data_IF_072286188114
#
_entry.id   IF_072286188114
#
_cell.length_a   1.000
_cell.length_b   1.000
_cell.length_c   1.000
_cell.angle_alpha   90.00
_cell.angle_beta   90.00
_cell.angle_gamma   90.00
#
_symmetry.space_group_name_H-M   'P 1'
#
loop_
_entity.id
_entity.type
_entity.pdbx_description
1 polymer ?
#
# COMPACT_ATOMS: atom_id res chain seq x y z
N UNK A 1 1.80 0.31 15.96
CA UNK A 1 2.31 1.43 16.02
C UNK A 1 3.28 2.28 17.26
N UNK A 2 4.28 2.20 17.58
CA UNK A 2 5.82 1.95 18.19
C UNK A 2 5.67 3.50 19.26
N UNK A 3 4.51 3.97 19.55
CA UNK A 3 4.48 5.43 20.11
C UNK A 3 4.30 5.03 21.21
N UNK A 4 5.38 5.20 22.31
CA UNK A 4 5.67 5.24 23.48
C UNK A 4 3.91 6.24 24.27
N UNK A 5 3.44 5.85 25.21
CA UNK A 5 2.58 6.57 26.11
C UNK A 5 3.37 7.63 26.93
N UNK A 6 4.94 7.35 26.96
CA UNK A 6 5.72 8.53 27.43
C UNK A 6 6.11 9.87 26.61
N UNK A 7 5.73 9.31 25.51
CA UNK A 7 6.16 10.71 24.49
C UNK A 7 4.95 12.06 24.08
N UNK A 8 4.05 11.48 24.89
CA UNK A 8 2.70 12.08 24.92
C UNK A 8 2.60 12.93 25.82
N UNK A 9 3.86 13.31 26.93
CA UNK A 9 3.60 14.44 27.71
C UNK A 9 2.42 15.72 27.72
N UNK A 10 1.78 15.58 27.14
CA UNK A 10 0.30 16.29 27.08
C UNK A 10 -1.04 16.37 27.66
N UNK A 11 -0.85 16.19 29.12
CA UNK A 11 -2.24 16.06 29.93
C UNK A 11 -3.17 16.55 29.05
N UNK A 12 -4.48 16.75 28.89
CA UNK A 12 -5.71 17.62 29.25
C UNK A 12 -5.52 18.98 29.78
N UNK A 13 -5.03 19.08 30.57
CA UNK A 13 -4.61 20.18 31.60
C UNK A 13 -3.39 20.93 31.65
N UNK A 14 -2.20 20.29 31.10
CA UNK A 14 -0.92 20.61 30.71
C UNK A 14 -1.08 21.30 29.55
N UNK A 15 -1.88 21.72 28.69
CA UNK A 15 -1.74 22.49 27.05
C UNK A 15 -1.39 23.95 27.27
N UNK A 16 -0.14 24.15 26.69
CA UNK A 16 0.02 25.48 26.46
C UNK A 16 -0.76 26.31 25.45
N UNK A 17 -1.59 25.93 24.88
CA UNK A 17 -2.74 26.49 23.94
C UNK A 17 -4.02 26.48 24.75
N UNK A 18 -4.13 25.87 25.85
CA UNK A 18 -5.39 26.14 26.66
C UNK A 18 -6.72 25.24 25.74
N UNK A 19 -6.23 24.42 25.07
CA UNK A 19 -7.62 23.45 24.80
C UNK A 19 -7.37 22.04 25.39
N UNK A 20 -8.95 22.41 25.86
CA UNK A 20 -9.16 21.23 26.48
C UNK A 20 -9.73 20.02 26.11
N UNK A 21 -9.70 19.88 24.90
CA UNK A 21 -9.97 18.42 23.86
C UNK A 21 -9.33 17.91 23.63
N UNK A 22 -7.99 17.77 23.77
CA UNK A 22 -6.69 17.04 23.17
C UNK A 22 -7.35 15.70 23.15
N UNK A 23 -7.72 15.11 23.74
CA UNK A 23 -8.58 13.66 23.78
C UNK A 23 -9.53 13.50 22.77
N UNK A 24 -9.82 14.73 22.71
CA UNK A 24 -11.45 14.76 21.56
C UNK A 24 -11.00 14.22 20.59
N UNK A 25 -12.39 13.08 19.93
CA UNK A 25 -12.50 12.38 18.84
C UNK A 25 -12.81 13.55 17.80
N UNK A 26 -11.78 13.55 17.01
CA UNK A 26 -11.84 15.09 15.63
C UNK A 26 -13.21 14.82 15.28
N UNK A 27 -14.20 15.08 14.01
CA UNK A 27 -14.72 15.29 13.77
C UNK A 27 -14.55 16.08 12.45
N UNK A 28 -14.42 15.16 11.09
CA UNK A 28 -14.35 16.12 9.98
C UNK A 28 -15.55 16.24 9.02
N UNK A 29 -15.92 17.26 9.72
CA UNK A 29 -17.32 17.79 8.83
C UNK A 29 -17.36 17.96 7.61
N UNK A 30 -16.79 18.28 6.49
CA UNK A 30 -16.53 18.57 5.39
C UNK A 30 -16.40 16.65 4.66
N UNK A 31 -16.04 15.84 5.35
CA UNK A 31 -15.56 14.40 5.15
C UNK A 31 -17.19 13.71 4.83
N UNK A 32 -17.74 14.30 6.39
CA UNK A 32 -19.15 13.67 6.54
C UNK A 32 -20.08 14.47 6.06
N UNK A 33 -20.27 15.96 5.68
CA UNK A 33 -20.83 16.26 4.70
C UNK A 33 -20.87 15.46 3.07
N UNK A 34 -19.91 15.49 2.68
CA UNK A 34 -19.56 14.56 1.36
C UNK A 34 -20.29 13.51 1.28
N UNK A 35 -19.89 12.71 2.55
CA UNK A 35 -20.55 11.34 2.48
C UNK A 35 -22.33 10.89 3.25
N UNK A 36 -23.12 12.51 3.18
CA UNK A 36 -24.35 12.24 3.13
C UNK A 36 -24.33 11.53 4.98
N UNK A 37 -23.61 11.61 5.63
CA UNK A 37 -23.65 11.39 6.86
C UNK A 37 -23.34 11.92 8.20
N UNK A 38 -23.84 13.21 7.75
CA UNK A 38 -23.80 14.66 8.56
C UNK A 38 -25.05 14.40 9.89
N UNK A 39 -25.94 13.95 9.54
CA UNK A 39 -27.57 13.51 10.66
C UNK A 39 -27.30 12.59 11.81
N UNK A 40 -25.55 11.72 11.36
CA UNK A 40 -25.31 10.76 12.59
C UNK A 40 -24.87 11.44 13.73
N UNK A 41 -25.50 10.43 14.74
CA UNK A 41 -25.49 10.67 16.21
C UNK A 41 -23.74 10.38 16.58
N UNK A 42 -23.00 11.21 17.26
CA UNK A 42 -22.04 11.26 17.77
C UNK A 42 -21.54 9.09 18.62
N UNK A 43 -22.35 8.81 18.75
CA UNK A 43 -22.62 7.10 19.19
C UNK A 43 -22.55 6.41 18.02
N UNK A 44 -23.33 6.62 16.72
CA UNK A 44 -23.26 5.64 15.81
C UNK A 44 -21.94 6.16 14.46
N UNK A 45 -21.74 7.11 14.94
CA UNK A 45 -20.54 7.90 13.88
C UNK A 45 -19.18 6.53 14.76
N UNK A 46 -19.37 6.87 16.20
CA UNK A 46 -18.14 5.67 16.63
C UNK A 46 -17.68 4.31 16.48
N UNK A 47 -19.41 4.01 16.06
CA UNK A 47 -19.64 2.41 16.01
C UNK A 47 -19.30 2.48 14.67
N UNK A 48 -19.99 2.76 13.67
CA UNK A 48 -19.25 2.92 12.16
C UNK A 48 -18.54 3.19 11.91
N UNK A 49 -17.33 4.07 12.18
CA UNK A 49 -15.96 4.04 12.64
C UNK A 49 -15.32 2.45 13.39
N UNK A 50 -16.00 1.82 14.11
CA UNK A 50 -15.26 0.63 14.75
C UNK A 50 -15.21 -0.15 13.87
N UNK A 51 -16.46 -0.65 13.21
CA UNK A 51 -16.77 -1.19 11.93
C UNK A 51 -15.75 -1.50 11.16
N UNK A 52 -15.31 -0.63 10.79
CA UNK A 52 -14.57 0.03 9.05
C UNK A 52 -13.08 -0.20 9.71
N UNK A 53 -12.89 0.27 11.27
CA UNK A 53 -10.96 -0.01 11.44
C UNK A 53 -11.51 -1.68 11.73
N UNK A 54 -12.28 -2.40 11.74
CA UNK A 54 -12.42 -4.00 11.96
C UNK A 54 -12.34 -4.84 10.54
N UNK A 55 -12.84 -3.80 9.59
CA UNK A 55 -12.75 -4.51 8.24
C UNK A 55 -11.30 -3.83 7.68
N UNK A 56 -10.96 -2.97 7.76
CA UNK A 56 -9.46 -2.31 7.37
C UNK A 56 -8.42 -3.39 7.87
N UNK A 57 -8.48 -4.04 9.13
CA UNK A 57 -7.72 -4.16 9.85
C UNK A 57 -7.78 -5.94 8.82
N UNK A 58 -8.75 -6.52 8.87
CA UNK A 58 -8.85 -7.68 7.73
C UNK A 58 -8.60 -8.02 6.56
N UNK A 59 -8.55 -6.93 5.53
CA UNK A 59 -8.04 -6.39 4.35
C UNK A 59 -6.50 -6.67 4.48
N UNK A 60 -6.09 -5.80 5.05
CA UNK A 60 -4.95 -5.47 5.81
C UNK A 60 -3.97 -6.84 6.45
N UNK A 61 -4.29 -7.84 6.53
CA UNK A 61 -3.90 -8.94 7.54
C UNK A 61 -4.41 -9.65 5.61
N UNK A 62 -5.04 -9.65 4.56
CA UNK A 62 -4.93 -10.40 3.37
C UNK A 62 -3.76 -9.94 2.48
N UNK A 63 -4.15 -8.77 2.72
CA UNK A 63 -2.71 -8.12 2.09
C UNK A 63 -1.56 -7.82 2.22
N UNK A 64 -1.32 -8.74 3.69
CA UNK A 64 0.04 -8.77 4.30
C UNK A 64 0.30 -10.35 3.99
N UNK A 65 -0.41 -11.08 3.77
CA UNK A 65 -0.19 -12.72 3.56
C UNK A 65 0.18 -12.61 1.71
N UNK A 66 -1.03 -12.13 0.97
CA UNK A 66 -0.76 -11.99 -0.07
C UNK A 66 0.54 -11.41 -0.50
N UNK A 67 1.50 -10.28 0.08
CA UNK A 67 2.83 -10.47 0.08
C UNK A 67 3.79 -10.91 0.77
N UNK A 68 3.61 -12.05 1.83
CA UNK A 68 4.46 -12.94 1.87
C UNK A 68 4.40 -14.23 0.98
N UNK A 69 2.89 -14.29 0.31
CA UNK A 69 2.88 -15.27 -0.72
C UNK A 69 3.64 -15.09 -2.28
N UNK A 70 4.11 -13.57 -2.21
CA UNK A 70 4.37 -13.64 -3.28
C UNK A 70 6.01 -13.90 -3.10
N UNK A 71 6.85 -12.61 -2.26
CA UNK A 71 8.06 -13.12 -1.72
C UNK A 71 8.38 -14.47 -1.37
N UNK A 72 7.59 -15.44 -1.29
CA UNK A 72 7.78 -17.03 -0.93
C UNK A 72 7.94 -17.35 -2.09
N UNK A 73 6.89 -17.40 -2.97
CA UNK A 73 6.40 -17.72 -4.43
C UNK A 73 7.87 -17.57 -5.13
N UNK A 74 8.22 -16.09 -5.15
CA UNK A 74 9.06 -15.86 -6.14
C UNK A 74 9.71 -14.46 -5.82
N UNK A 75 11.04 -14.03 -5.74
CA UNK A 75 11.85 -13.55 -5.84
C UNK A 75 12.64 -13.69 -7.14
N UNK A 76 12.32 -14.91 -7.36
CA UNK A 76 13.27 -15.63 -8.83
C UNK A 76 12.68 -15.09 -10.05
N UNK A 77 11.41 -15.96 -10.33
CA UNK A 77 10.50 -16.33 -11.48
C UNK A 77 10.59 -14.59 -11.99
N UNK A 78 10.06 -13.45 -11.51
CA UNK A 78 10.27 -12.28 -12.29
C UNK A 78 11.55 -11.65 -12.66
N UNK A 79 12.54 -11.81 -12.32
CA UNK A 79 13.75 -11.21 -12.57
C UNK A 79 14.42 -12.30 -13.38
N UNK A 80 14.33 -13.15 -12.95
CA UNK A 80 14.89 -14.55 -13.91
C UNK A 80 14.43 -14.86 -15.16
N UNK A 81 13.01 -14.61 -15.03
CA UNK A 81 12.16 -14.87 -16.00
C UNK A 81 12.31 -13.45 -17.37
N UNK A 82 12.86 -12.58 -16.55
CA UNK A 82 12.40 -11.32 -17.34
C UNK A 82 13.99 -11.19 -18.46
N UNK A 83 15.09 -11.66 -17.28
CA UNK A 83 16.64 -12.24 -17.49
C UNK A 83 16.46 -13.49 -18.94
N UNK A 84 16.09 -14.03 -18.89
CA UNK A 84 15.95 -15.50 -19.85
C UNK A 84 15.31 -14.90 -20.92
N UNK A 85 13.97 -14.21 -21.07
CA UNK A 85 13.23 -13.45 -21.89
C UNK A 85 14.41 -12.12 -22.63
N UNK A 86 14.72 -11.76 -22.15
CA UNK A 86 16.16 -11.01 -22.49
C UNK A 86 17.18 -10.97 -23.55
N UNK A 87 17.78 -12.66 -22.78
CA UNK A 87 18.76 -13.18 -23.37
C UNK A 87 18.17 -13.96 -24.51
N UNK A 88 16.99 -15.01 -24.79
CA UNK A 88 16.51 -15.22 -25.66
C UNK A 88 16.06 -14.38 -27.00
N UNK A 89 15.57 -13.39 -26.76
CA UNK A 89 15.65 -11.90 -27.40
C UNK A 89 16.65 -11.68 -28.16
N UNK A 90 17.83 -11.33 -27.58
CA UNK A 90 18.93 -11.10 -28.16
C UNK A 90 19.71 -11.97 -29.04
N UNK A 91 20.02 -13.84 -28.53
CA UNK A 91 20.24 -14.84 -29.54
C UNK A 91 19.69 -14.80 -30.46
N UNK A 92 17.72 -14.75 -30.70
CA UNK A 92 16.87 -14.77 -31.77
C UNK A 92 17.74 -13.69 -32.59
N UNK A 93 17.53 -12.16 -32.20
CA UNK A 93 18.05 -10.90 -33.01
C UNK A 93 19.77 -11.13 -33.48
N UNK A 94 20.42 -12.15 -32.78
CA UNK A 94 21.70 -12.49 -33.33
C UNK A 94 21.68 -13.11 -34.64
N UNK A 95 20.96 -14.35 -34.47
CA UNK A 95 20.91 -15.17 -35.36
C UNK A 95 20.49 -14.78 -36.84
N UNK A 96 18.81 -13.90 -36.40
CA UNK A 96 18.43 -13.28 -37.61
C UNK A 96 19.39 -12.38 -38.02
N UNK A 97 20.88 -11.75 -37.86
CA UNK A 97 21.62 -10.64 -38.35
C UNK A 97 22.57 -11.50 -39.25
N UNK A 98 22.82 -12.71 -38.48
CA UNK A 98 24.28 -13.78 -39.13
C UNK A 98 23.32 -14.52 -39.97
N UNK A 99 22.28 -14.39 -40.31
CA UNK A 99 21.21 -15.12 -41.49
C UNK A 99 21.59 -14.52 -42.41
N UNK A 100 21.17 -12.96 -42.64
CA UNK A 100 20.95 -12.11 -43.30
C UNK A 100 22.35 -11.59 -43.66
N UNK A 101 23.21 -11.43 -42.94
CA UNK A 101 24.46 -11.21 -43.46
C UNK A 101 25.17 -12.38 -43.90
N UNK A 102 25.02 -13.65 -43.94
CA UNK A 102 25.09 -14.67 -44.91
C UNK A 102 24.85 -14.81 -46.08
N UNK A 103 23.69 -14.78 -46.27
CA UNK A 103 22.68 -14.08 -47.48
C UNK A 103 22.71 -12.93 -48.22
N UNK A 104 24.07 -12.08 -47.70
CA UNK A 104 24.16 -10.99 -48.59
C UNK A 104 25.65 -10.60 -49.08
N UNK A 105 26.05 -11.72 -48.41
CA UNK A 105 28.04 -11.97 -49.47
C UNK A 105 27.73 -12.77 -50.55
N UNK A 106 28.40 -11.63 -51.36
CA UNK A 106 28.58 -12.20 -52.67
C UNK A 106 30.15 -12.95 -52.31
N UNK A 107 29.83 -13.99 -53.88
CA UNK A 107 31.27 -14.76 -53.71
C UNK A 107 32.26 -13.74 -54.46
#
# INVERSE_FOLDING_TARGET
>A
MGWSEEYMGYTNADNPFGDNNLLGTFKWQKALVKKGIEHLSEKELKERNKLIKEENRRELQKVKQLRLEREHENPCVSWSCCRERKRESILKHGQSKKTTFICTRPN
#
